data_IF_935364138856
#
_entry.id   IF_935364138856
#
_cell.length_a   1.000
_cell.length_b   1.000
_cell.length_c   1.000
_cell.angle_alpha   90.00
_cell.angle_beta   90.00
_cell.angle_gamma   90.00
#
_symmetry.space_group_name_H-M   'P 1'
#
loop_
_entity.id
_entity.type
_entity.pdbx_description
1 polymer ?
#
# COMPACT_ATOMS: atom_id res chain seq x y z
N UNK A 1 -41.21 49.91 -20.86
CA UNK A 1 -40.10 48.89 -19.73
C UNK A 1 -39.92 47.97 -19.91
N UNK A 2 -38.88 47.34 -20.78
CA UNK A 2 -38.76 45.67 -19.96
C UNK A 2 -38.14 45.18 -19.20
N UNK A 3 -38.73 44.30 -18.25
CA UNK A 3 -37.84 43.70 -17.69
C UNK A 3 -37.16 42.64 -17.89
N UNK A 4 -36.03 42.65 -17.65
CA UNK A 4 -35.14 41.01 -18.04
C UNK A 4 -34.70 40.68 -17.14
N UNK A 5 -35.58 39.14 -16.69
CA UNK A 5 -35.16 38.34 -15.76
C UNK A 5 -33.60 37.78 -15.76
N UNK A 6 -32.37 37.78 -14.88
CA UNK A 6 -31.47 36.83 -15.75
C UNK A 6 -31.64 36.00 -14.86
N UNK A 7 -32.04 34.68 -15.53
CA UNK A 7 -31.91 33.08 -15.23
C UNK A 7 -30.22 32.49 -15.44
N UNK A 8 -29.84 32.63 -13.91
CA UNK A 8 -28.23 32.71 -13.69
C UNK A 8 -28.07 31.17 -14.00
N UNK A 9 -27.60 30.25 -15.04
CA UNK A 9 -27.15 28.57 -15.88
C UNK A 9 -26.08 28.26 -14.72
N UNK A 10 -26.69 27.89 -13.52
CA UNK A 10 -25.42 27.06 -12.92
C UNK A 10 -24.83 25.75 -13.45
N UNK A 11 -23.71 25.80 -14.49
CA UNK A 11 -23.10 24.56 -15.04
C UNK A 11 -22.59 23.90 -14.11
N UNK A 12 -22.84 23.01 -13.48
CA UNK A 12 -22.38 21.72 -13.18
C UNK A 12 -21.36 21.05 -13.63
N UNK A 13 -19.80 21.09 -13.07
CA UNK A 13 -18.72 20.40 -14.15
C UNK A 13 -19.59 19.01 -13.24
N UNK A 14 -19.74 17.74 -14.44
CA UNK A 14 -19.59 16.79 -14.63
C UNK A 14 -18.30 16.25 -14.55
N UNK A 15 -17.60 15.47 -13.36
CA UNK A 15 -16.54 14.97 -13.86
C UNK A 15 -16.37 13.54 -14.12
N UNK A 16 -16.99 13.03 -15.50
CA UNK A 16 -16.34 11.66 -15.39
C UNK A 16 -15.99 11.04 -15.29
N UNK A 17 -15.15 10.38 -14.14
CA UNK A 17 -14.32 9.56 -13.91
C UNK A 17 -14.54 8.16 -14.65
N UNK A 18 -13.45 8.03 -15.77
CA UNK A 18 -13.64 6.77 -16.38
C UNK A 18 -12.89 5.89 -15.97
N UNK A 19 -13.33 4.89 -14.62
CA UNK A 19 -12.76 3.86 -14.14
C UNK A 19 -12.19 3.12 -15.27
N UNK A 20 -10.99 2.74 -15.15
CA UNK A 20 -10.61 1.49 -15.88
C UNK A 20 -11.22 0.15 -15.42
N UNK A 21 -11.70 -0.11 -16.34
CA UNK A 21 -11.93 -2.03 -15.62
C UNK A 21 -10.51 -2.42 -15.09
N UNK A 22 -10.23 -2.30 -14.30
CA UNK A 22 -9.55 -3.34 -13.39
C UNK A 22 -9.36 -5.17 -13.79
N UNK A 23 -8.60 -5.80 -14.29
CA UNK A 23 -8.67 -6.86 -15.23
C UNK A 23 -7.89 -7.87 -14.28
N UNK A 24 -8.45 -8.71 -14.26
CA UNK A 24 -7.56 -10.09 -13.38
C UNK A 24 -6.46 -10.41 -14.20
N UNK A 25 -5.27 -10.14 -13.72
CA UNK A 25 -3.67 -10.16 -13.65
C UNK A 25 -3.17 -11.84 -13.06
N UNK A 26 -1.87 -12.46 -13.07
CA UNK A 26 -1.26 -13.63 -12.82
C UNK A 26 0.01 -13.03 -12.41
N UNK A 27 0.82 -12.80 -11.28
CA UNK A 27 1.75 -12.45 -11.17
C UNK A 27 2.87 -13.54 -10.09
N UNK A 28 3.55 -14.04 -10.55
CA UNK A 28 4.33 -15.33 -9.94
C UNK A 28 3.11 -16.59 -9.45
N UNK A 29 2.38 -16.89 -10.51
CA UNK A 29 1.09 -17.99 -10.35
C UNK A 29 -0.13 -17.68 -9.29
N UNK A 30 0.07 -16.36 -8.97
CA UNK A 30 -0.99 -15.96 -8.29
C UNK A 30 -1.55 -14.88 -8.79
N UNK A 31 -3.22 -15.35 -8.55
CA UNK A 31 -3.96 -14.50 -9.19
C UNK A 31 -4.50 -12.96 -8.19
N UNK A 32 -4.84 -11.93 -8.88
CA UNK A 32 -4.70 -10.35 -8.38
C UNK A 32 -6.03 -10.02 -9.51
N UNK A 33 -7.16 -10.21 -8.65
CA UNK A 33 -8.35 -9.60 -9.07
C UNK A 33 -8.73 -7.49 -9.87
N UNK A 34 -8.07 -7.09 -9.08
CA UNK A 34 -7.63 -5.66 -9.82
C UNK A 34 -6.63 -5.43 -10.54
N UNK A 35 -5.51 -6.79 -11.25
CA UNK A 35 -4.64 -6.64 -11.31
C UNK A 35 -3.07 -5.72 -10.79
N UNK A 36 -2.67 -5.25 -11.74
CA UNK A 36 -1.02 -4.08 -11.67
C UNK A 36 -1.59 -3.49 -10.08
N UNK A 37 -2.87 -2.52 -10.08
CA UNK A 37 -3.13 -1.59 -8.79
C UNK A 37 -3.08 -2.40 -7.54
N UNK A 38 -2.86 -3.76 -7.61
CA UNK A 38 -3.28 -4.67 -5.79
C UNK A 38 -1.69 -4.20 -5.36
N UNK A 39 -0.26 -3.78 -6.04
CA UNK A 39 0.39 -3.69 -5.36
C UNK A 39 1.18 -2.42 -4.82
N UNK A 40 1.81 -2.27 -3.58
CA UNK A 40 2.34 -1.49 -3.08
C UNK A 40 3.29 -0.70 -3.90
N UNK A 41 3.14 0.73 -3.77
CA UNK A 41 3.65 1.97 -4.99
C UNK A 41 4.14 2.96 -3.57
N UNK A 42 4.59 3.04 -2.67
CA UNK A 42 5.22 4.13 -1.57
C UNK A 42 6.57 2.70 -0.47
N UNK A 43 7.12 3.31 -0.31
CA UNK A 43 7.87 3.14 0.78
C UNK A 43 7.86 4.51 1.91
N UNK A 44 7.74 4.10 3.17
CA UNK A 44 7.30 4.88 4.32
C UNK A 44 8.73 5.21 5.48
N UNK A 45 9.24 3.70 5.15
CA UNK A 45 10.48 3.23 6.11
C UNK A 45 11.27 2.04 5.57
N UNK A 46 12.58 2.29 5.70
CA UNK A 46 13.44 1.36 5.60
C UNK A 46 15.09 1.17 6.69
N UNK A 47 14.61 0.58 7.20
CA UNK A 47 15.78 0.83 8.25
C UNK A 47 16.37 -1.41 7.94
N UNK A 48 17.31 -1.70 7.37
CA UNK A 48 17.98 -2.68 7.05
C UNK A 48 18.97 -3.13 8.11
N UNK A 49 19.75 -4.21 8.39
CA UNK A 49 20.72 -4.39 9.44
C UNK A 49 21.81 -4.19 8.91
N UNK A 50 22.76 -5.16 9.02
CA UNK A 50 24.02 -5.42 8.87
C UNK A 50 24.12 -6.07 7.28
N UNK A 51 24.97 -6.44 6.56
CA UNK A 51 25.78 -7.24 5.17
C UNK A 51 24.36 -7.10 4.23
N UNK A 52 23.72 -6.35 4.14
CA UNK A 52 22.76 -5.27 2.94
C UNK A 52 23.54 -4.67 2.13
N UNK A 53 24.07 -4.97 1.11
CA UNK A 53 24.64 -3.78 0.21
C UNK A 53 23.80 -3.24 -1.12
N UNK A 54 24.46 -2.80 -1.78
CA UNK A 54 23.97 -2.27 -3.28
C UNK A 54 24.20 -3.06 -3.85
N UNK A 55 23.39 -3.39 -5.00
CA UNK A 55 22.02 -2.95 -5.40
C UNK A 55 20.73 -3.43 -3.91
N UNK A 56 20.75 -4.61 -3.44
CA UNK A 56 20.03 -4.76 -2.64
C UNK A 56 19.62 -3.91 -1.34
N UNK A 57 20.36 -2.52 -1.06
CA UNK A 57 19.93 -1.48 -0.11
C UNK A 57 19.13 -0.79 -0.56
N UNK A 58 18.01 -0.90 -1.79
CA UNK A 58 17.30 0.07 -2.58
C UNK A 58 15.80 -0.62 -2.30
N UNK A 59 15.07 0.38 -1.37
CA UNK A 59 14.04 0.08 -1.07
C UNK A 59 12.74 0.20 -2.30
N UNK A 60 13.10 0.63 -3.41
CA UNK A 60 12.72 1.17 -4.16
C UNK A 60 12.42 -0.42 -4.85
N UNK A 61 13.29 -1.04 -4.89
CA UNK A 61 12.90 -2.28 -5.86
C UNK A 61 11.81 -3.44 -5.65
N UNK A 62 11.39 -3.05 -4.34
CA UNK A 62 9.96 -3.28 -3.36
C UNK A 62 8.55 -3.29 -4.02
N UNK A 63 8.45 -2.07 -4.81
CA UNK A 63 7.84 -1.70 -5.37
C UNK A 63 6.76 -1.66 -6.76
N UNK A 64 5.54 -1.87 -6.45
CA UNK A 64 4.88 -2.30 -8.00
C UNK A 64 4.92 -3.72 -8.24
N UNK A 65 4.83 -3.83 -9.37
CA UNK A 65 4.44 -6.02 -9.25
C UNK A 65 5.70 -6.06 -9.67
N UNK A 66 5.78 -7.75 -8.92
CA UNK A 66 6.87 -8.50 -9.00
C UNK A 66 7.25 -8.53 -10.57
N UNK A 67 9.30 -8.44 -10.44
CA UNK A 67 9.66 -8.46 -11.74
C UNK A 67 10.97 -9.53 -12.01
N UNK A 68 11.23 -10.23 -10.43
CA UNK A 68 11.92 -11.39 -10.75
C UNK A 68 11.55 -12.87 -10.96
N UNK A 69 12.00 -13.31 -11.64
CA UNK A 69 13.12 -13.43 -12.77
C UNK A 69 12.25 -13.24 -13.81
N UNK A 70 12.69 -11.72 -14.76
CA UNK A 70 14.50 -12.44 -15.03
C UNK A 70 15.29 -10.88 -14.14
N UNK A 71 15.38 -10.25 -13.42
CA UNK A 71 15.52 -8.84 -12.60
C UNK A 71 16.36 -8.91 -11.61
N UNK A 72 16.06 -9.78 -11.39
CA UNK A 72 16.48 -10.19 -9.62
C UNK A 72 16.79 -9.21 -9.13
N UNK A 73 15.84 -7.90 -8.84
CA UNK A 73 15.76 -7.04 -7.81
C UNK A 73 15.15 -7.22 -7.03
N UNK A 74 15.68 -6.80 -5.78
CA UNK A 74 14.62 -7.09 -4.76
C UNK A 74 15.55 -6.13 -3.26
N UNK A 75 14.30 -5.51 -2.60
CA UNK A 75 15.01 -4.96 -1.36
C UNK A 75 15.34 -6.32 -0.14
N UNK A 76 16.56 -6.44 -0.08
CA UNK A 76 16.92 -6.91 1.36
C UNK A 76 16.54 -6.44 2.49
N UNK A 77 16.29 -6.98 3.99
CA UNK A 77 16.16 -6.16 5.05
C UNK A 77 17.18 -6.42 5.69
N UNK A 78 17.89 -7.50 5.49
CA UNK A 78 18.98 -8.07 6.86
C UNK A 78 17.90 -8.68 7.83
N UNK A 79 18.92 -9.40 8.88
CA UNK A 79 18.70 -9.97 10.36
C UNK A 79 17.80 -9.10 10.86
N UNK A 80 16.63 -9.45 10.76
CA UNK A 80 15.54 -8.31 11.84
C UNK A 80 14.80 -6.91 11.51
N UNK A 81 15.79 -6.54 10.09
CA UNK A 81 15.21 -5.35 9.59
C UNK A 81 13.89 -5.34 8.85
N UNK A 82 13.99 -3.79 8.91
CA UNK A 82 12.21 -3.28 8.71
C UNK A 82 11.97 -2.70 7.42
N UNK A 83 10.92 -3.09 6.80
CA UNK A 83 10.10 -2.20 5.39
C UNK A 83 8.77 -1.99 5.36
N UNK A 84 8.70 -0.84 5.68
CA UNK A 84 7.18 -0.41 5.63
C UNK A 84 6.87 0.32 3.80
N UNK A 85 5.93 -0.38 3.72
CA UNK A 85 4.93 -0.15 2.46
C UNK A 85 4.02 0.50 2.80
N UNK A 86 3.08 1.16 1.23
CA UNK A 86 2.42 2.06 2.01
C UNK A 86 1.11 1.32 -0.15
N UNK A 87 0.26 1.24 0.10
CA UNK A 87 -1.23 1.16 -0.99
C UNK A 87 -1.47 2.71 -1.01
N UNK A 88 -1.14 3.88 -1.96
CA UNK A 88 -1.83 4.96 -2.47
C UNK A 88 -2.67 4.73 -3.11
N UNK A 89 -3.42 4.45 -4.05
CA UNK A 89 -4.71 4.15 -5.09
C UNK A 89 -4.89 2.44 -4.58
N UNK A 90 -4.65 2.39 -3.50
CA UNK A 90 -5.76 1.09 -3.59
C UNK A 90 -5.57 0.70 -1.70
N UNK A 91 -6.03 -0.70 -1.48
CA UNK A 91 -5.72 -0.80 0.06
C UNK A 91 -6.13 -2.56 0.53
N UNK A 92 -5.66 -2.83 1.35
CA UNK A 92 -5.85 -4.42 1.30
C UNK A 92 -7.04 -4.25 2.57
N UNK A 93 -7.76 -5.02 2.30
CA UNK A 93 -9.17 -5.55 3.06
C UNK A 93 -9.28 -7.21 3.36
N UNK A 94 -10.39 -7.53 4.24
CA UNK A 94 -10.82 -8.91 4.27
C UNK A 94 -11.51 -9.81 3.01
N UNK A 95 -11.48 -10.42 2.66
CA UNK A 95 -12.38 -10.99 1.45
C UNK A 95 -13.40 -12.14 1.87
N UNK A 96 -13.35 -12.31 3.13
CA UNK A 96 -14.66 -13.26 3.96
C UNK A 96 -14.65 -14.68 3.57
N UNK A 97 -13.59 -15.11 3.67
CA UNK A 97 -13.30 -16.62 3.31
C UNK A 97 -11.75 -17.04 4.10
N UNK A 98 -11.14 -18.46 3.51
CA UNK A 98 -9.87 -18.74 4.02
C UNK A 98 -8.60 -18.69 2.89
N UNK A 99 -8.82 -17.94 2.10
CA UNK A 99 -8.19 -17.28 1.03
C UNK A 99 -7.00 -16.27 1.27
N UNK A 100 -5.77 -16.69 0.64
CA UNK A 100 -5.02 -15.22 1.22
C UNK A 100 -5.65 -14.09 0.45
N UNK A 101 -5.18 -12.87 1.39
CA UNK A 101 -5.87 -11.77 1.19
C UNK A 101 -4.83 -10.95 0.58
N UNK A 102 -2.94 -11.38 1.14
CA UNK A 102 -1.78 -10.73 0.92
C UNK A 102 -0.95 -11.33 0.05
N UNK A 103 -0.25 -10.62 -0.03
CA UNK A 103 1.12 -12.01 -0.93
C UNK A 103 2.51 -11.00 -0.90
N UNK A 104 2.81 -11.62 -0.73
CA UNK A 104 4.66 -10.98 -0.21
C UNK A 104 5.27 -12.46 -1.53
N UNK A 105 6.17 -11.00 -2.79
CA UNK A 105 6.99 -11.87 -3.54
C UNK A 105 8.51 -11.63 -3.07
N UNK A 106 9.13 -12.35 -2.61
CA UNK A 106 10.54 -12.72 -2.28
C UNK A 106 11.40 -13.71 -3.48
N UNK A 107 12.57 -13.35 -3.41
CA UNK A 107 13.50 -13.68 -4.67
C UNK A 107 14.59 -14.49 -3.68
N UNK A 108 14.46 -15.94 -3.98
CA UNK A 108 15.27 -16.77 -3.29
C UNK A 108 14.64 -17.96 -2.88
N UNK A 109 15.57 -18.29 -1.66
CA UNK A 109 14.82 -19.29 -0.55
C UNK A 109 13.99 -18.68 0.32
N UNK A 110 12.75 -18.74 0.71
CA UNK A 110 12.08 -18.35 1.35
C UNK A 110 12.79 -17.91 2.87
N UNK A 111 12.96 -16.64 3.48
CA UNK A 111 12.97 -16.52 4.70
C UNK A 111 11.60 -16.06 5.79
N UNK A 112 11.62 -16.44 6.76
CA UNK A 112 10.66 -16.28 7.75
C UNK A 112 10.51 -14.69 7.93
N UNK A 113 9.43 -13.81 7.27
CA UNK A 113 9.02 -12.49 7.93
C UNK A 113 7.90 -12.34 8.46
N UNK A 114 7.80 -11.74 9.56
CA UNK A 114 6.71 -11.32 9.94
C UNK A 114 6.01 -9.96 9.46
N UNK A 115 4.61 -10.26 9.40
CA UNK A 115 3.89 -8.70 8.45
C UNK A 115 2.52 -8.28 9.68
N UNK A 116 2.82 -7.33 9.61
CA UNK A 116 1.90 -6.30 10.34
C UNK A 116 1.28 -5.25 9.49
N UNK A 117 0.11 -5.21 9.41
CA UNK A 117 -0.74 -4.21 8.44
C UNK A 117 -1.59 -3.13 9.51
N UNK A 118 -1.50 -2.01 8.98
CA UNK A 118 -2.38 -0.36 9.50
C UNK A 118 -2.92 0.32 8.83
N UNK A 119 -3.87 0.99 9.06
CA UNK A 119 -5.40 2.04 8.42
C UNK A 119 -4.39 3.07 8.24
N UNK A 120 -3.52 3.69 9.56
CA UNK A 120 -2.96 4.95 9.72
C UNK A 120 -1.18 4.89 9.92
N UNK A 121 -0.68 3.75 9.98
CA UNK A 121 1.19 3.68 9.47
C UNK A 121 1.24 3.91 11.31
N UNK A 122 0.67 4.03 12.29
CA UNK A 122 0.83 3.91 13.64
C UNK A 122 0.16 2.64 14.53
N UNK A 123 -0.88 2.71 14.67
CA UNK A 123 -1.45 1.39 15.03
C UNK A 123 -1.38 -0.16 14.38
N UNK A 124 -0.60 -0.66 14.80
CA UNK A 124 -0.08 -1.66 14.04
C UNK A 124 -0.76 -3.43 14.26
N UNK A 125 -1.49 -4.17 13.45
CA UNK A 125 -2.12 -5.51 13.76
C UNK A 125 -0.90 -6.82 13.11
N UNK A 126 -0.41 -7.14 14.15
CA UNK A 126 0.44 -8.17 13.65
C UNK A 126 -0.66 -9.77 12.80
N UNK A 127 -0.39 -9.88 11.29
CA UNK A 127 -1.39 -11.00 10.94
C UNK A 127 0.05 -12.43 10.34
N UNK A 128 0.86 -12.17 11.43
CA UNK A 128 1.75 -13.75 11.16
C UNK A 128 2.63 -13.40 10.27
N UNK A 129 3.06 -14.24 9.97
CA UNK A 129 4.42 -14.97 9.24
C UNK A 129 4.48 -15.43 8.01
N UNK A 130 5.31 -15.17 6.48
CA UNK A 130 5.82 -16.12 5.54
C UNK A 130 6.67 -17.14 6.03
N UNK A 131 6.53 -17.72 7.43
CA UNK A 131 7.61 -19.13 7.37
C UNK A 131 6.48 -20.14 7.17
N UNK A 132 7.39 -21.45 6.37
CA UNK A 132 6.74 -22.86 6.38
C UNK A 132 5.67 -23.26 5.10
N UNK A 133 6.50 -22.05 4.17
CA UNK A 133 6.54 -22.44 2.69
C UNK A 133 5.58 -21.91 1.86
N UNK A 134 4.73 -20.65 2.30
CA UNK A 134 3.61 -19.86 1.86
C UNK A 134 3.93 -18.35 2.15
N UNK A 135 4.05 -17.74 1.06
CA UNK A 135 4.33 -16.10 1.12
C UNK A 135 2.78 -15.30 1.13
N UNK A 136 1.38 -16.15 0.82
CA UNK A 136 0.32 -15.56 1.14
C UNK A 136 -0.18 -15.58 2.67
N UNK A 137 -0.63 -14.30 3.12
CA UNK A 137 -1.25 -13.67 4.15
C UNK A 137 -3.22 -13.98 4.27
N UNK A 138 -3.40 -14.76 4.98
CA UNK A 138 -4.93 -14.78 5.43
C UNK A 138 -5.23 -13.65 6.60
N UNK A 139 -5.86 -12.69 6.33
CA UNK A 139 -5.47 -11.76 7.77
C UNK A 139 -7.38 -11.69 8.28
N UNK A 140 -8.40 -12.34 7.09
CA UNK A 140 -9.71 -12.87 7.95
C UNK A 140 -9.30 -13.79 9.41
N UNK A 141 -8.38 -14.46 8.98
CA UNK A 141 -7.95 -15.49 10.33
C UNK A 141 -7.20 -14.43 11.55
N UNK A 142 -7.10 -13.15 11.35
CA UNK A 142 -7.19 -12.34 12.66
C UNK A 142 -8.41 -11.34 12.85
N UNK A 143 -9.51 -11.37 12.19
CA UNK A 143 -10.84 -10.84 12.24
C UNK A 143 -11.19 -10.92 13.87
N UNK A 144 -11.14 -10.18 14.87
CA UNK A 144 -11.55 -9.75 16.18
C UNK A 144 -9.97 -10.05 17.14
N UNK A 145 -8.97 -10.02 16.51
CA UNK A 145 -7.70 -10.08 17.17
C UNK A 145 -6.71 -9.05 16.60
N UNK A 146 -7.68 -7.83 15.95
CA UNK A 146 -7.15 -6.54 15.75
C UNK A 146 -7.53 -6.35 14.03
N UNK A 147 -7.74 -7.29 13.38
CA UNK A 147 -8.31 -7.02 11.90
C UNK A 147 -9.67 -6.85 12.11
N UNK A 148 -10.32 -5.88 11.46
CA UNK A 148 -11.94 -5.30 11.05
C UNK A 148 -12.30 -5.20 10.28
N UNK A 149 -13.92 -6.23 10.04
CA UNK A 149 -14.39 -6.48 8.67
C UNK A 149 -14.40 -5.24 7.84
N UNK A 150 -13.58 -5.86 6.38
CA UNK A 150 -14.04 -4.55 5.71
C UNK A 150 -13.16 -3.15 5.98
N UNK A 151 -12.39 -3.37 6.85
CA UNK A 151 -11.33 -1.86 7.04
C UNK A 151 -10.21 -1.85 5.94
N UNK A 152 -10.27 -0.73 5.60
CA UNK A 152 -8.91 -0.49 4.65
C UNK A 152 -7.43 -0.28 5.10
N UNK A 153 -6.43 -1.09 4.93
CA UNK A 153 -5.57 -1.20 5.47
C UNK A 153 -4.47 -0.71 4.19
N UNK A 154 -3.78 0.62 4.75
CA UNK A 154 -3.07 1.40 3.64
C UNK A 154 -1.56 0.82 3.67
N UNK A 155 -1.06 0.64 4.94
CA UNK A 155 0.36 0.18 5.35
C UNK A 155 0.26 -1.06 5.55
N UNK A 156 1.37 -1.69 5.34
CA UNK A 156 2.14 -3.07 5.50
C UNK A 156 3.91 -2.92 5.95
N UNK A 157 4.38 -3.72 6.79
CA UNK A 157 5.23 -3.62 7.91
C UNK A 157 5.75 -5.29 7.34
N UNK A 158 7.10 -5.04 7.13
CA UNK A 158 7.53 -6.70 6.96
C UNK A 158 8.76 -6.41 8.07
N UNK A 159 9.16 -7.75 8.66
CA UNK A 159 10.14 -7.51 9.36
C UNK A 159 10.83 -8.87 9.88
N UNK A 160 11.99 -9.15 9.06
CA UNK A 160 13.03 -10.32 8.80
C UNK A 160 12.45 -10.84 10.25
N UNK A 161 12.77 -12.16 10.32
CA UNK A 161 13.08 -13.14 11.28
C UNK A 161 14.25 -14.14 11.75
N UNK A 162 14.65 -14.27 12.51
CA UNK A 162 15.76 -14.83 13.17
C UNK A 162 15.13 -16.52 13.05
N UNK A 163 15.98 -17.70 12.54
CA UNK A 163 17.50 -16.94 12.53
C UNK A 163 18.22 -16.53 11.28
N UNK A 164 19.00 -16.30 11.28
CA UNK A 164 19.49 -16.25 9.88
C UNK A 164 20.39 -17.01 8.68
N UNK A 165 19.54 -17.03 7.51
CA UNK A 165 19.43 -17.61 6.76
C UNK A 165 20.42 -17.75 5.36
N UNK A 166 20.25 -16.26 5.00
CA UNK A 166 21.25 -15.93 3.63
C UNK A 166 22.74 -15.43 4.18
N UNK A 167 23.18 -14.36 3.51
CA UNK A 167 24.41 -13.72 3.97
C UNK A 167 25.07 -12.62 2.70
N UNK A 168 25.11 -11.87 3.35
CA UNK A 168 26.78 -10.85 2.49
C UNK A 168 25.82 -10.72 0.68
N UNK A 169 26.03 -10.13 -0.04
CA UNK A 169 24.89 -8.89 -0.05
C UNK A 169 23.93 -8.78 0.22
N UNK A 170 22.96 -9.80 0.20
CA UNK A 170 21.23 -9.87 0.07
C UNK A 170 21.14 -10.37 2.00
N UNK A 171 21.59 -10.06 2.92
CA UNK A 171 21.11 -10.75 4.43
C UNK A 171 19.33 -10.99 4.06
N UNK A 172 19.00 -11.29 5.18
CA UNK A 172 17.89 -11.52 5.24
C UNK A 172 16.55 -11.56 4.37
N UNK A 173 15.46 -11.63 4.28
CA UNK A 173 14.28 -11.56 3.27
C UNK A 173 14.50 -10.47 1.81
N UNK A 174 14.41 -11.26 0.81
CA UNK A 174 14.86 -10.45 -0.62
C UNK A 174 13.79 -10.32 -1.20
N UNK A 175 12.67 -8.49 -0.79
CA UNK A 175 11.26 -8.12 -1.29
C UNK A 175 11.64 -8.14 -2.03
N UNK A 176 10.82 -8.35 -3.79
CA UNK A 176 10.54 -7.95 -4.88
C UNK A 176 9.64 -7.34 -4.79
N UNK A 177 8.17 -7.95 -4.09
CA UNK A 177 6.72 -6.78 -4.27
C UNK A 177 5.90 -7.30 -2.82
N UNK A 178 5.10 -6.63 -2.86
CA UNK A 178 4.29 -6.92 -1.90
C UNK A 178 2.77 -6.36 -2.82
N UNK A 179 1.72 -7.40 -2.68
CA UNK A 179 0.41 -7.35 -3.13
C UNK A 179 -0.44 -7.70 -2.16
N UNK A 180 -2.19 -6.60 -2.65
CA UNK A 180 -3.24 -7.31 -2.22
C UNK A 180 -4.10 -8.01 -2.70
N UNK A 181 -4.10 -9.07 -2.63
CA UNK A 181 -5.06 -10.32 -3.58
C UNK A 181 -6.54 -9.70 -3.10
N UNK A 182 -6.59 -9.28 -2.03
CA UNK A 182 -8.18 -8.87 -1.69
C UNK A 182 -7.98 -7.26 -1.39
N UNK A 183 -8.16 -6.68 -2.54
CA UNK A 183 -7.94 -5.37 -2.81
C UNK A 183 -9.25 -4.08 -2.77
N UNK A 184 -9.26 -3.30 -1.79
CA UNK A 184 -10.60 -2.37 -1.85
C UNK A 184 -9.96 -0.69 -2.36
N UNK A 185 -10.53 0.26 -3.04
CA UNK A 185 -10.30 1.49 -3.28
C UNK A 185 -9.38 2.04 -1.84
N UNK A 186 -8.83 3.46 -2.45
CA UNK A 186 -7.85 3.64 -1.67
C UNK A 186 -8.97 4.78 -0.55
N UNK A 187 -7.79 4.54 0.93
CA UNK A 187 -8.94 5.36 2.09
C UNK A 187 -9.23 7.01 1.75
N UNK A 188 -10.21 7.61 1.79
CA UNK A 188 -10.71 8.94 0.97
C UNK A 188 -9.69 9.89 1.99
N UNK A 189 -9.18 10.92 1.49
CA UNK A 189 -8.52 12.24 2.05
C UNK A 189 -9.36 12.85 2.60
N UNK A 190 -10.10 12.94 4.01
CA UNK A 190 -11.00 13.25 4.46
C UNK A 190 -11.45 15.04 4.18
N UNK A 191 -12.49 15.19 3.42
CA UNK A 191 -13.02 16.68 2.97
C UNK A 191 -12.46 17.61 3.31
N UNK A 192 -12.54 17.84 4.75
CA UNK A 192 -12.04 18.61 5.94
C UNK A 192 -10.64 19.30 5.35
N UNK A 193 -9.78 18.27 4.33
CA UNK A 193 -8.59 19.55 4.20
C UNK A 193 -8.80 20.19 2.94
N UNK A 194 -9.93 20.00 2.09
CA UNK A 194 -9.94 20.48 1.04
C UNK A 194 -11.09 21.89 1.89
N UNK A 195 -11.59 21.45 2.57
CA UNK A 195 -12.13 22.53 3.66
C UNK A 195 -11.89 23.79 3.87
N UNK A 196 -10.86 23.10 4.90
CA UNK A 196 -9.40 23.90 5.43
C UNK A 196 -8.40 24.93 4.39
N UNK A 197 -8.12 23.89 2.85
CA UNK A 197 -7.49 24.81 2.18
C UNK A 197 -8.12 25.88 1.47
N UNK A 198 -9.33 25.60 1.25
CA UNK A 198 -10.53 26.66 0.77
C UNK A 198 -10.98 27.98 1.49
N UNK A 199 -11.61 26.99 2.58
CA UNK A 199 -11.70 28.31 3.77
C UNK A 199 -10.55 29.59 4.24
N UNK A 200 -9.19 28.53 3.92
CA UNK A 200 -8.17 29.39 4.58
C UNK A 200 -8.16 30.77 3.06
N UNK A 201 -7.73 30.21 1.97
CA UNK A 201 -7.80 31.25 0.65
C UNK A 201 -9.12 32.26 1.03
N UNK A 202 -10.07 31.56 0.90
CA UNK A 202 -11.42 32.47 1.04
C UNK A 202 -10.94 33.74 2.35
N UNK A 203 -10.77 33.67 3.62
CA UNK A 203 -10.08 34.14 4.55
C UNK A 203 -9.21 35.61 4.08
N UNK A 204 -7.71 34.59 4.00
CA UNK A 204 -6.80 35.49 2.51
C UNK A 204 -7.76 36.77 1.76
N UNK A 205 -8.39 36.25 0.67
CA UNK A 205 -9.10 37.02 0.00
C UNK A 205 -9.85 37.94 0.50
N UNK A 206 -10.72 37.81 1.87
CA UNK A 206 -11.40 38.98 2.24
C UNK A 206 -10.76 40.20 2.86
N UNK A 207 -9.15 39.43 3.91
CA UNK A 207 -8.27 40.39 4.49
C UNK A 207 -7.89 41.51 3.46
N UNK A 208 -7.88 40.70 2.04
CA UNK A 208 -6.97 41.77 0.93
C UNK A 208 -7.73 43.04 0.51
N UNK A 209 -9.16 42.94 0.63
CA UNK A 209 -9.96 43.54 0.18
C UNK A 209 -10.41 44.19 0.80
N UNK A 210 -10.33 44.37 2.07
CA UNK A 210 -10.38 45.49 3.40
C UNK A 210 -9.33 46.22 3.86
N UNK A 211 -8.39 46.40 2.67
CA UNK A 211 -7.31 47.20 2.65
C UNK A 211 -7.36 47.98 1.15
N UNK A 212 -8.20 47.87 0.54
CA UNK A 212 -8.40 48.85 -0.84
C UNK A 212 -9.41 49.97 -0.01
#
# INVERSE_FOLDING_TARGET
MKKSFLTGLAIGMYVLSIAGMASAEIYGGIDFPDGAVSFADEWILYEPTTDVLAPHNDPTSALGIPDSPPNSNATSLGDEGVLVLKFTDNSLTTSWDDSFDLWIFEVGELEATSIAISTNGSDWVNVGNTSGATSGIDIDAYIGLGVDLGAKYSYVMLTDLLPHQSSSPYEGADIDAVGAISSAPPVPIPGAVWLLGTGLAGLIGIRRRKKK
#
